data_IF_015208888581
#
_entry.id   IF_015208888581
#
_cell.length_a   1.000
_cell.length_b   1.000
_cell.length_c   1.000
_cell.angle_alpha   90.00
_cell.angle_beta   90.00
_cell.angle_gamma   90.00
#
_symmetry.space_group_name_H-M   'P 1'
#
loop_
_entity.id
_entity.type
_entity.pdbx_description
1 polymer ?
#
# COMPACT_ATOMS: atom_id res chain seq x y z
N UNK A 1 -10.54 22.53 60.61
CA UNK A 1 -9.95 23.29 59.08
C UNK A 1 -9.32 21.70 58.83
N UNK A 2 -9.76 20.94 58.45
CA UNK A 2 -8.49 20.01 57.83
C UNK A 2 -7.99 20.78 56.13
N UNK A 3 -6.45 20.70 56.05
CA UNK A 3 -5.67 21.28 55.09
C UNK A 3 -6.32 20.19 54.09
N UNK A 4 -6.67 20.39 52.55
CA UNK A 4 -6.45 19.80 51.58
C UNK A 4 -4.86 20.17 50.66
N UNK A 5 -4.22 18.51 50.98
CA UNK A 5 -3.46 18.41 49.97
C UNK A 5 -3.47 18.60 48.57
N UNK A 6 -2.58 19.02 47.71
CA UNK A 6 -2.35 19.64 46.55
C UNK A 6 -1.92 17.97 46.13
N UNK A 7 -2.11 17.39 44.93
CA UNK A 7 -1.97 16.21 44.54
C UNK A 7 -0.42 16.75 43.67
N UNK A 8 0.24 16.02 44.08
CA UNK A 8 1.49 16.45 43.35
C UNK A 8 1.32 16.67 41.23
N UNK A 9 1.88 17.38 40.79
CA UNK A 9 1.99 17.21 39.53
C UNK A 9 2.47 16.10 38.89
N UNK A 10 1.38 15.42 37.92
CA UNK A 10 1.92 14.11 37.46
C UNK A 10 3.40 14.49 36.03
N UNK A 11 3.85 13.58 36.27
CA UNK A 11 5.51 13.64 35.49
C UNK A 11 4.86 13.94 34.08
N UNK A 12 5.75 15.10 33.74
CA UNK A 12 5.69 15.60 32.30
C UNK A 12 6.50 14.50 31.28
N UNK A 13 5.71 13.66 30.32
CA UNK A 13 6.46 12.38 29.52
C UNK A 13 6.82 14.11 28.38
N UNK A 14 7.86 13.91 28.09
CA UNK A 14 7.98 14.61 26.56
C UNK A 14 8.97 13.55 25.76
N UNK A 15 7.68 13.48 24.86
CA UNK A 15 7.44 12.24 23.71
C UNK A 15 8.57 13.29 22.56
N UNK A 16 9.06 13.15 22.22
CA UNK A 16 10.18 13.65 21.33
C UNK A 16 9.63 12.66 19.85
N UNK A 17 8.61 12.64 19.00
CA UNK A 17 8.36 11.96 17.77
C UNK A 17 9.53 11.48 16.90
N UNK A 18 9.88 10.05 16.88
CA UNK A 18 11.07 9.90 15.85
C UNK A 18 10.61 10.86 14.58
N UNK A 19 11.79 11.67 14.03
CA UNK A 19 11.81 12.33 13.07
C UNK A 19 12.09 10.74 11.28
N UNK A 20 11.12 10.54 10.86
CA UNK A 20 11.76 9.83 9.48
C UNK A 20 12.38 10.68 8.73
N UNK A 21 13.93 9.82 8.64
CA UNK A 21 14.97 10.51 7.24
C UNK A 21 14.87 10.69 6.11
N UNK A 22 13.82 9.27 5.31
CA UNK A 22 13.36 9.34 3.90
C UNK A 22 12.01 10.01 3.54
N UNK A 23 12.13 11.46 3.84
CA UNK A 23 10.90 12.05 3.25
C UNK A 23 11.05 12.39 1.66
N UNK A 24 12.31 13.01 1.89
CA UNK A 24 12.56 12.84 0.02
C UNK A 24 12.31 11.96 -0.63
N UNK A 25 12.53 10.66 -0.03
CA UNK A 25 12.28 9.64 -1.18
C UNK A 25 10.35 9.43 -1.16
N UNK A 26 9.88 9.81 -0.33
CA UNK A 26 8.47 9.59 -0.23
C UNK A 26 7.99 10.50 -0.70
N UNK A 27 8.58 11.89 -1.10
CA UNK A 27 8.42 13.08 -2.17
C UNK A 27 8.22 12.79 -3.35
N UNK A 28 9.40 12.54 -3.56
CA UNK A 28 9.87 11.88 -4.73
C UNK A 28 9.44 10.69 -5.59
N UNK A 29 8.61 9.65 -4.78
CA UNK A 29 7.48 8.41 -5.23
C UNK A 29 6.16 9.36 -5.17
N UNK A 30 6.08 10.74 -4.54
CA UNK A 30 4.50 10.72 -5.26
C UNK A 30 4.68 11.67 -6.99
N UNK A 31 5.76 12.11 -6.36
CA UNK A 31 5.65 13.35 -7.60
C UNK A 31 5.98 12.57 -8.99
N UNK A 32 6.83 11.61 -8.63
CA UNK A 32 6.82 10.40 -9.57
C UNK A 32 5.78 10.05 -10.15
N UNK A 33 4.87 8.91 -9.27
CA UNK A 33 3.37 8.49 -10.11
C UNK A 33 2.79 9.54 -10.22
N UNK A 34 2.26 10.74 -9.73
CA UNK A 34 1.84 12.23 -10.64
C UNK A 34 2.35 12.16 -11.63
N UNK A 35 3.53 11.81 -11.98
CA UNK A 35 4.20 12.44 -13.23
C UNK A 35 3.68 11.45 -14.55
N UNK A 36 3.33 10.08 -13.95
CA UNK A 36 3.09 9.24 -14.93
C UNK A 36 1.39 9.62 -15.55
N UNK A 37 0.94 10.07 -15.02
CA UNK A 37 -0.32 11.10 -15.57
C UNK A 37 -0.56 12.34 -16.63
N UNK A 38 0.89 12.34 -16.75
CA UNK A 38 0.89 13.30 -17.59
C UNK A 38 0.43 13.58 -18.53
N UNK A 39 0.35 12.53 -19.74
CA UNK A 39 -0.37 13.18 -21.09
C UNK A 39 -1.63 12.17 -20.80
N UNK A 40 -1.62 11.30 -20.15
CA UNK A 40 -3.20 10.99 -19.62
C UNK A 40 -3.52 10.70 -18.13
N UNK A 41 -5.22 10.51 -17.72
CA UNK A 41 -5.19 10.09 -16.76
C UNK A 41 -4.83 8.53 -16.22
N UNK A 42 -3.89 8.24 -15.81
CA UNK A 42 -3.91 6.75 -15.02
C UNK A 42 -4.35 7.15 -13.41
N UNK A 43 -4.25 5.54 -13.58
CA UNK A 43 -4.87 4.88 -11.85
C UNK A 43 -3.39 3.90 -11.30
N UNK A 44 -3.63 4.14 -9.96
CA UNK A 44 -2.11 3.46 -8.83
C UNK A 44 -3.03 2.90 -7.78
N UNK A 45 -2.40 1.86 -7.61
CA UNK A 45 -3.18 1.09 -6.04
C UNK A 45 -1.24 0.84 -5.13
N UNK A 46 -1.89 1.46 -3.82
CA UNK A 46 -0.66 0.30 -2.74
C UNK A 46 -0.52 -0.44 -2.61
N UNK A 47 0.55 -1.40 -2.50
CA UNK A 47 0.18 -3.03 -1.61
C UNK A 47 1.22 -2.95 -0.68
N UNK A 48 0.88 -1.82 0.83
CA UNK A 48 1.81 -1.57 1.76
C UNK A 48 0.58 -1.32 3.06
N UNK A 49 1.19 -1.81 4.01
CA UNK A 49 0.70 -1.58 5.37
C UNK A 49 1.01 -1.81 6.60
N UNK A 50 2.38 -1.45 6.74
CA UNK A 50 3.32 -1.32 7.50
C UNK A 50 3.20 0.15 8.12
N UNK A 51 3.89 0.08 9.15
CA UNK A 51 4.69 1.85 9.81
C UNK A 51 5.41 2.20 8.47
N UNK A 52 6.07 1.87 7.92
CA UNK A 52 7.21 2.43 7.33
C UNK A 52 6.77 2.76 5.97
N UNK A 53 5.75 1.85 5.30
CA UNK A 53 5.01 2.44 4.25
C UNK A 53 3.75 2.01 4.39
N UNK A 54 2.47 2.45 3.59
CA UNK A 54 1.38 2.09 3.54
C UNK A 54 1.17 3.02 3.11
N UNK A 55 -0.66 3.38 2.27
CA UNK A 55 -1.75 3.78 1.36
C UNK A 55 -1.85 5.16 2.08
N UNK A 56 -1.88 5.36 3.99
CA UNK A 56 -2.12 6.43 4.51
C UNK A 56 -0.71 7.48 4.42
N UNK A 57 0.12 6.56 4.54
CA UNK A 57 1.49 7.41 4.33
C UNK A 57 1.64 8.37 2.91
N UNK A 58 1.25 7.34 1.77
CA UNK A 58 1.53 8.20 0.69
C UNK A 58 0.41 8.80 0.10
N UNK A 59 0.14 8.51 0.20
CA UNK A 59 -1.66 9.65 0.44
C UNK A 59 -1.20 11.47 1.57
N UNK A 60 -0.79 11.31 2.58
CA UNK A 60 -0.71 12.34 3.43
C UNK A 60 0.58 13.07 3.39
N UNK A 61 1.50 12.28 2.46
CA UNK A 61 3.34 12.77 2.09
C UNK A 61 2.97 14.28 2.07
N UNK A 62 2.59 14.77 0.68
CA UNK A 62 2.73 15.90 0.74
C UNK A 62 2.41 17.14 1.70
N UNK A 63 0.46 16.78 1.74
CA UNK A 63 -0.15 17.60 2.97
C UNK A 63 0.73 17.64 3.97
N UNK A 64 1.26 16.40 4.52
CA UNK A 64 1.98 16.71 6.15
C UNK A 64 3.14 17.55 5.99
N UNK A 65 3.63 17.88 4.74
CA UNK A 65 4.75 18.57 4.86
C UNK A 65 4.46 20.20 4.18
N UNK A 66 3.33 20.29 4.12
CA UNK A 66 3.18 21.12 3.60
C UNK A 66 3.24 22.06 2.22
N UNK A 67 3.44 20.88 1.27
CA UNK A 67 4.12 20.90 -0.14
C UNK A 67 2.71 20.91 -0.57
N UNK A 68 2.49 22.01 -1.65
CA UNK A 68 1.08 22.35 -2.60
C UNK A 68 0.81 21.07 -3.05
N UNK A 69 -0.36 20.48 -3.71
CA UNK A 69 -0.61 19.35 -4.58
C UNK A 69 0.17 20.27 -5.78
N UNK A 70 0.27 19.70 -6.77
CA UNK A 70 0.18 20.45 -8.50
C UNK A 70 -0.90 20.68 -9.13
N UNK A 71 -1.04 21.61 -9.21
CA UNK A 71 -2.30 21.87 -9.94
C UNK A 71 -2.17 21.10 -11.36
N UNK A 72 -1.52 19.93 -12.25
CA UNK A 72 -1.12 19.60 -13.04
C UNK A 72 -1.39 18.31 -13.04
N UNK A 73 -1.37 16.89 -13.64
CA UNK A 73 -2.18 15.46 -13.65
C UNK A 73 -1.51 14.93 -12.63
N UNK A 74 -2.31 14.31 -11.68
CA UNK A 74 -2.48 13.61 -10.77
C UNK A 74 -3.31 12.09 -10.88
N UNK A 75 -2.45 11.13 -10.63
CA UNK A 75 -2.50 9.71 -10.76
C UNK A 75 -3.69 9.51 -9.44
N UNK A 76 -5.01 9.08 -10.23
CA UNK A 76 -5.79 8.27 -9.27
C UNK A 76 -5.46 7.41 -8.17
N UNK A 77 -5.66 7.08 -7.13
CA UNK A 77 -5.71 6.61 -6.26
C UNK A 77 -6.54 5.24 -5.83
N UNK A 78 -6.87 3.79 -6.36
CA UNK A 78 -7.60 2.84 -6.38
C UNK A 78 -6.91 2.43 -4.36
N UNK A 79 -8.40 2.40 -3.87
CA UNK A 79 -8.07 1.55 -2.45
C UNK A 79 -7.41 0.36 -2.91
N UNK A 80 -6.84 -0.21 -1.85
CA UNK A 80 -6.32 -2.10 -1.37
C UNK A 80 -6.48 -2.57 -0.23
N UNK A 81 -7.84 -3.01 -0.23
CA UNK A 81 -8.13 -3.51 1.41
C UNK A 81 -6.61 -4.39 1.84
N UNK A 82 -6.56 -4.33 3.58
CA UNK A 82 -5.39 -5.07 3.69
C UNK A 82 -5.33 -5.61 5.17
N UNK A 83 -7.23 -6.09 5.41
CA UNK A 83 -6.91 -7.11 6.46
C UNK A 83 -7.77 -8.08 6.31
N UNK A 84 -7.53 -9.65 5.55
CA UNK A 84 -8.07 -10.53 5.53
C UNK A 84 -9.55 -11.13 5.32
N UNK A 85 -10.06 -10.85 6.70
CA UNK A 85 -10.98 -11.20 7.71
C UNK A 85 -12.23 -10.17 7.43
N UNK A 86 -12.11 -8.83 7.38
CA UNK A 86 -12.60 -8.16 7.25
C UNK A 86 -13.01 -7.28 5.70
N UNK A 87 -12.10 -6.80 4.93
CA UNK A 87 -12.53 -6.45 3.43
C UNK A 87 -12.59 -7.34 2.30
N UNK A 88 -12.44 -8.27 2.23
CA UNK A 88 -12.63 -9.18 1.42
C UNK A 88 -11.13 -9.08 0.28
N UNK A 89 -11.21 -8.99 -1.26
CA UNK A 89 -9.92 -8.47 -1.86
C UNK A 89 -10.45 -7.80 -3.22
N UNK A 90 -9.67 -6.45 -3.19
CA UNK A 90 -10.11 -5.29 -3.60
C UNK A 90 -9.51 -5.78 -5.11
N UNK A 91 -10.79 -6.45 -5.63
CA UNK A 91 -10.21 -7.06 -7.28
C UNK A 91 -10.22 -5.70 -8.20
N UNK A 92 -10.68 -4.65 -8.08
CA UNK A 92 -10.45 -3.52 -9.03
C UNK A 92 -8.89 -2.62 -8.66
N UNK A 93 -8.33 -3.18 -7.90
CA UNK A 93 -6.89 -3.18 -7.86
C UNK A 93 -5.79 -3.80 -8.84
N UNK A 94 -6.54 -5.09 -9.62
CA UNK A 94 -6.39 -5.65 -10.71
C UNK A 94 -6.42 -4.93 -12.06
N UNK A 95 -7.46 -3.43 -11.87
CA UNK A 95 -7.03 -2.85 -13.16
C UNK A 95 -6.77 -1.46 -13.18
N UNK A 96 -5.83 -1.36 -12.11
CA UNK A 96 -4.91 -0.22 -11.67
C UNK A 96 -3.44 -0.53 -13.02
N UNK A 97 -3.47 1.23 -13.39
CA UNK A 97 -2.30 1.24 -14.95
C UNK A 97 -0.77 0.31 -13.43
N UNK A 98 -1.13 1.22 -12.31
CA UNK A 98 0.11 0.51 -11.58
C UNK A 98 -0.20 0.35 -10.66
N UNK A 99 0.88 -0.48 -9.83
CA UNK A 99 0.91 -0.77 -8.24
C UNK A 99 2.41 -0.51 -8.02
N UNK A 100 2.35 0.15 -6.84
CA UNK A 100 3.07 0.55 -6.13
C UNK A 100 3.73 -0.95 -4.60
N UNK A 101 4.88 -1.19 -5.31
CA UNK A 101 5.06 -1.99 -4.73
C UNK A 101 6.37 -2.46 -3.35
N UNK A 102 6.19 -2.27 -1.70
CA UNK A 102 7.76 -2.56 -1.33
C UNK A 102 8.35 -3.95 -1.12
N UNK A 103 9.69 -4.19 -0.58
CA UNK A 103 10.24 -5.07 -0.71
C UNK A 103 11.30 -4.64 0.49
N UNK A 104 10.71 -5.43 1.62
CA UNK A 104 10.20 -6.68 1.75
C UNK A 104 8.85 -5.87 2.44
N UNK A 105 7.78 -7.13 1.74
CA UNK A 105 6.08 -6.92 1.69
C UNK A 105 6.00 -6.42 2.76
N UNK A 106 5.35 -5.13 3.06
CA UNK A 106 4.99 -4.05 4.04
C UNK A 106 3.45 -5.19 5.01
N UNK A 107 3.72 -5.37 6.10
CA UNK A 107 2.68 -5.74 6.98
C UNK A 107 2.41 -5.39 8.12
N UNK A 108 1.48 -4.92 9.04
CA UNK A 108 1.46 -4.77 10.25
C UNK A 108 0.95 -5.61 10.84
N UNK A 109 -0.10 -6.98 10.91
CA UNK A 109 -0.77 -7.61 11.07
C UNK A 109 0.72 -9.23 11.11
N UNK A 110 1.24 -8.71 10.33
CA UNK A 110 1.96 -10.30 9.71
C UNK A 110 1.20 -10.84 8.75
N UNK A 111 2.61 -11.10 7.76
CA UNK A 111 2.10 -11.67 6.46
C UNK A 111 0.96 -12.70 6.88
N UNK A 112 0.82 -13.36 7.96
CA UNK A 112 -0.51 -14.52 8.38
C UNK A 112 -1.78 -14.18 8.43
N UNK A 113 -2.43 -12.74 8.54
CA UNK A 113 -3.06 -12.19 8.87
C UNK A 113 -3.45 -10.91 7.54
N UNK A 114 -2.37 -10.65 6.79
CA UNK A 114 -2.83 -9.81 5.56
C UNK A 114 -2.31 -10.84 4.54
N UNK A 115 -2.95 -12.12 3.87
CA UNK A 115 -2.49 -12.93 2.62
C UNK A 115 -3.38 -12.05 1.60
N UNK A 116 -3.88 -11.13 1.55
CA UNK A 116 -4.56 -10.36 0.58
C UNK A 116 -3.29 -9.44 -0.07
N UNK A 117 -2.50 -8.93 0.54
CA UNK A 117 -1.21 -8.20 0.09
C UNK A 117 -0.61 -9.12 -0.17
N UNK A 118 0.04 -10.06 0.65
CA UNK A 118 1.18 -11.03 -0.35
C UNK A 118 0.95 -11.66 -1.45
N UNK A 119 -0.42 -12.52 -1.35
CA UNK A 119 -0.88 -12.83 -2.65
C UNK A 119 -1.00 -12.41 -3.96
N UNK A 120 -0.63 -10.96 -3.65
CA UNK A 120 -0.08 -9.82 -4.78
C UNK A 120 0.60 -9.10 -5.19
N UNK A 121 1.38 -8.68 -4.06
CA UNK A 121 2.44 -7.87 -4.23
C UNK A 121 3.86 -8.66 -4.34
N UNK A 122 4.20 -10.47 -3.97
CA UNK A 122 5.04 -11.49 -3.67
C UNK A 122 5.41 -11.76 -4.90
N UNK A 123 4.18 -12.02 -5.97
CA UNK A 123 3.95 -12.33 -7.13
C UNK A 123 4.25 -11.21 -8.03
N UNK A 124 3.85 -10.49 -7.85
CA UNK A 124 4.56 -8.98 -8.50
C UNK A 124 6.02 -8.38 -8.51
N UNK A 125 6.84 -8.72 -7.46
CA UNK A 125 8.18 -8.44 -6.95
C UNK A 125 9.02 -9.31 -7.76
N UNK A 126 8.58 -10.93 -7.37
CA UNK A 126 8.77 -12.28 -8.14
C UNK A 126 9.27 -12.27 -10.09
N UNK A 127 7.47 -11.69 -10.43
CA UNK A 127 8.00 -11.81 -11.74
C UNK A 127 7.33 -12.97 -12.24
N UNK A 128 6.74 -13.56 -11.12
CA UNK A 128 5.44 -14.75 -11.34
C UNK A 128 4.67 -14.73 -11.39
N UNK A 129 3.50 -15.72 -11.96
CA UNK A 129 1.84 -15.67 -11.86
C UNK A 129 1.32 -14.55 -12.56
N UNK A 130 0.25 -13.96 -12.02
CA UNK A 130 0.02 -12.19 -11.75
C UNK A 130 1.07 -11.41 -12.12
N UNK A 131 2.17 -11.32 -11.58
CA UNK A 131 3.26 -10.53 -11.40
C UNK A 131 3.78 -10.27 -13.10
N UNK A 132 3.32 -11.70 -14.00
CA UNK A 132 3.98 -11.73 -15.25
C UNK A 132 3.02 -10.65 -15.96
N UNK A 133 2.50 -9.93 -15.98
CA UNK A 133 1.36 -8.78 -16.30
C UNK A 133 1.57 -7.44 -16.18
N UNK A 134 2.91 -7.85 -15.07
CA UNK A 134 3.37 -6.50 -14.56
C UNK A 134 4.85 -6.20 -14.93
N UNK A 135 5.51 -4.99 -15.46
CA UNK A 135 6.84 -4.37 -16.06
C UNK A 135 7.62 -3.20 -14.55
N UNK A 136 8.37 -3.96 -14.32
CA UNK A 136 9.03 -2.78 -12.98
C UNK A 136 9.40 -1.84 -14.06
N UNK A 137 9.23 -0.30 -13.21
CA UNK A 137 9.60 0.65 -13.87
C UNK A 137 11.14 1.24 -13.37
N UNK A 138 11.85 2.05 -13.66
CA UNK A 138 13.47 1.90 -13.74
C UNK A 138 13.29 2.51 -12.48
N UNK A 139 12.71 4.07 -11.65
CA UNK A 139 12.78 4.51 -10.43
C UNK A 139 12.28 3.42 -9.04
N UNK A 140 13.54 3.53 -8.23
CA UNK A 140 12.89 3.16 -6.81
C UNK A 140 13.03 3.69 -6.24
N UNK A 141 12.30 3.40 -4.83
CA UNK A 141 12.57 4.91 -3.63
C UNK A 141 12.68 4.43 -2.24
N UNK A 142 13.99 4.38 -1.90
CA UNK A 142 14.77 3.53 -0.36
C UNK A 142 14.28 4.23 0.34
N UNK A 143 13.45 3.67 1.77
CA UNK A 143 13.06 4.01 2.46
C UNK A 143 14.04 3.56 3.67
N UNK A 144 13.27 3.70 5.22
CA UNK A 144 13.89 3.61 6.48
C UNK A 144 13.41 1.90 6.56
N UNK A 145 14.27 1.28 7.10
CA UNK A 145 14.23 -0.22 7.93
C UNK A 145 14.52 -1.10 6.76
N UNK A 146 15.52 -0.55 5.74
CA UNK A 146 15.69 -1.19 4.52
C UNK A 146 14.59 -1.74 3.13
N UNK A 147 13.77 -0.72 3.47
CA UNK A 147 12.69 -0.90 2.47
C UNK A 147 12.46 -0.35 1.23
N UNK A 148 12.69 -0.99 0.35
CA UNK A 148 12.24 -0.27 -0.76
C UNK A 148 11.06 -0.23 -1.80
N UNK A 149 10.84 0.97 -2.15
CA UNK A 149 9.03 1.08 -3.12
C UNK A 149 9.62 1.08 -4.56
N UNK A 150 8.85 0.36 -5.50
CA UNK A 150 9.39 -0.06 -6.65
C UNK A 150 7.61 0.30 -7.02
N UNK A 151 7.48 0.45 -8.75
CA UNK A 151 6.41 1.09 -8.97
C UNK A 151 6.36 -0.09 -10.30
N UNK A 152 5.19 -0.63 -10.28
CA UNK A 152 5.28 -1.92 -11.21
C UNK A 152 3.83 -1.20 -12.43
N UNK A 153 4.25 -1.35 -13.45
CA UNK A 153 3.14 -1.18 -14.94
C UNK A 153 2.63 -2.50 -15.47
N UNK A 154 1.49 -2.29 -15.56
CA UNK A 154 0.31 -3.57 -15.73
C UNK A 154 0.41 -3.30 -17.54
N UNK A 155 0.70 -4.10 -17.94
CA UNK A 155 1.39 -4.19 -19.44
C UNK A 155 0.31 -5.51 -20.35
N UNK A 156 -0.51 -6.19 -19.57
CA UNK A 156 -1.71 -6.57 -20.17
C UNK A 156 -2.85 -6.92 -19.29
N UNK A 157 -4.19 -7.11 -19.88
CA UNK A 157 -5.13 -7.36 -19.06
C UNK A 157 -4.87 -8.71 -18.19
N UNK A 158 -5.78 -8.85 -17.07
CA UNK A 158 -5.20 -9.98 -15.52
C UNK A 158 -6.43 -11.15 -16.30
N UNK A 159 -5.98 -12.22 -16.84
CA UNK A 159 -6.49 -13.68 -17.04
C UNK A 159 -7.34 -13.69 -15.79
N UNK A 160 -9.12 -14.71 -16.48
CA UNK A 160 -9.64 -15.19 -15.71
C UNK A 160 -8.94 -15.98 -14.69
N UNK A 161 -7.91 -16.66 -15.38
CA UNK A 161 -7.17 -18.02 -14.39
C UNK A 161 -6.50 -17.28 -13.00
N UNK A 162 -5.90 -16.07 -13.62
CA UNK A 162 -4.98 -15.24 -12.33
C UNK A 162 -5.90 -14.56 -11.43
N UNK A 163 -7.22 -14.41 -12.10
CA UNK A 163 -8.25 -14.28 -10.68
C UNK A 163 -8.87 -15.36 -9.61
N UNK A 164 -8.97 -16.49 -10.99
CA UNK A 164 -9.21 -17.51 -9.73
C UNK A 164 -8.22 -18.07 -9.30
N UNK A 165 -6.62 -17.91 -9.30
CA UNK A 165 -5.47 -18.92 -8.67
C UNK A 165 -5.56 -17.73 -6.62
N UNK A 166 -5.83 -15.95 -7.16
CA UNK A 166 -5.98 -15.14 -6.05
C UNK A 166 -7.19 -16.06 -5.13
N UNK A 167 -8.02 -16.30 -6.10
CA UNK A 167 -9.44 -16.63 -5.08
C UNK A 167 -9.30 -17.84 -4.43
N UNK A 168 -8.74 -19.37 -5.28
CA UNK A 168 -8.86 -20.19 -4.46
C UNK A 168 -7.59 -19.86 -3.57
N UNK A 169 -6.39 -19.13 -3.75
CA UNK A 169 -5.60 -18.96 -2.93
C UNK A 169 -5.99 -18.73 -0.99
N UNK A 170 -6.71 -17.63 -1.24
CA UNK A 170 -7.74 -17.05 -0.39
C UNK A 170 -8.79 -18.14 -0.05
N UNK A 171 -9.73 -18.62 -0.49
CA UNK A 171 -10.72 -19.39 0.29
C UNK A 171 -10.14 -20.70 0.72
N UNK A 172 -8.86 -20.91 0.28
CA UNK A 172 -8.09 -22.04 0.87
C UNK A 172 -7.79 -21.63 2.26
N UNK A 173 -7.31 -20.68 2.47
CA UNK A 173 -6.51 -20.10 3.83
C UNK A 173 -7.99 -19.82 4.74
N UNK A 174 -9.13 -19.15 4.28
CA UNK A 174 -10.24 -18.82 5.11
C UNK A 174 -11.13 -19.24 4.29
N UNK A 175 -11.86 -20.72 4.29
CA UNK A 175 -12.77 -21.32 3.74
C UNK A 175 -14.80 -20.55 4.43
N UNK A 176 -14.05 -20.25 5.35
CA UNK A 176 -15.32 -19.66 6.39
C UNK A 176 -15.94 -18.01 5.41
N UNK A 177 -14.97 -17.37 5.11
CA UNK A 177 -14.85 -15.99 4.33
C UNK A 177 -15.16 -16.42 2.87
N UNK A 178 -15.24 -16.93 1.97
CA UNK A 178 -14.77 -17.53 0.66
C UNK A 178 -15.76 -16.64 0.08
N UNK A 179 -16.95 -16.30 0.63
CA UNK A 179 -17.88 -14.94 -0.56
C UNK A 179 -17.08 -14.16 -0.40
N UNK A 180 -16.42 -13.60 0.31
CA UNK A 180 -15.32 -12.06 0.29
C UNK A 180 -14.51 -12.15 -0.88
N UNK A 181 -13.72 -13.52 -1.17
CA UNK A 181 -13.10 -13.72 -2.29
C UNK A 181 -13.49 -13.88 -3.54
N UNK A 182 -14.50 -14.31 -3.91
CA UNK A 182 -14.98 -14.13 -5.39
C UNK A 182 -14.49 -13.38 -6.14
N UNK A 183 -14.17 -14.08 -7.51
CA UNK A 183 -13.57 -12.81 -8.53
C UNK A 183 -14.69 -12.21 -8.91
N UNK A 184 -14.73 -11.44 -9.53
CA UNK A 184 -15.77 -10.58 -10.83
C UNK A 184 -16.15 -11.38 -11.53
N UNK A 185 -17.37 -11.81 -12.12
CA UNK A 185 -17.89 -12.27 -13.56
C UNK A 185 -17.46 -11.36 -14.11
N UNK A 186 -16.97 -12.58 -15.32
CA UNK A 186 -16.02 -11.90 -16.58
C UNK A 186 -17.07 -11.85 -17.74
#
# INVERSE_FOLDING_TARGET
PSEIAVPDPLPAFTYVPGQRTDLAQLVALRVYVDSLSAEEQKTAAVLASSFTFNSSIYDNTLRSLNIPQSGGPSTSMIYFATVDKRDGFSWNALTADYLIVADPVQTHLGADNQHILTVLAQPVLDGTGIGTAYRRLDQSFPLEDGVTVYVYERTREITQAEYQAISDTLVALYPDYAQQYQPPAG
#
